data_IF_113653928177
#
_entry.id   IF_113653928177
#
_cell.length_a   1.000
_cell.length_b   1.000
_cell.length_c   1.000
_cell.angle_alpha   90.00
_cell.angle_beta   90.00
_cell.angle_gamma   90.00
#
_symmetry.space_group_name_H-M   'P 1'
#
loop_
_entity.id
_entity.type
_entity.pdbx_description
1 polymer ?
#
# COMPACT_ATOMS: atom_id res chain seq x y z
N UNK A 1 11.91 17.21 -21.16
CA UNK A 1 10.22 16.45 -21.20
C UNK A 1 10.21 15.15 -20.59
N UNK A 2 10.63 14.79 -19.10
CA UNK A 2 10.48 13.53 -18.34
C UNK A 2 9.39 12.62 -18.36
N UNK A 3 9.57 11.80 -19.47
CA UNK A 3 8.48 10.35 -19.77
C UNK A 3 8.57 9.54 -18.42
N UNK A 4 7.95 10.05 -17.77
CA UNK A 4 7.78 9.47 -16.45
C UNK A 4 6.97 8.30 -16.36
N UNK A 5 7.90 7.56 -16.95
CA UNK A 5 7.77 5.74 -17.10
C UNK A 5 6.97 5.57 -15.89
N UNK A 6 5.63 4.86 -16.01
CA UNK A 6 5.36 3.51 -14.89
C UNK A 6 5.89 3.11 -14.66
N UNK A 7 6.69 2.84 -13.58
CA UNK A 7 7.17 1.60 -12.98
C UNK A 7 6.71 1.10 -12.00
N UNK A 8 6.84 -0.14 -11.89
CA UNK A 8 6.13 -1.07 -10.85
C UNK A 8 6.85 -0.73 -9.67
N UNK A 9 5.62 -0.52 -8.60
CA UNK A 9 6.36 -0.40 -7.47
C UNK A 9 5.83 -1.34 -6.55
N UNK A 10 6.34 -1.79 -5.89
CA UNK A 10 6.09 -3.17 -4.67
C UNK A 10 6.13 -2.37 -3.20
N UNK A 11 4.85 -2.14 -2.78
CA UNK A 11 5.06 -1.34 -1.85
C UNK A 11 4.37 -2.60 -0.85
N UNK A 12 5.50 -2.88 -0.02
CA UNK A 12 5.04 -3.76 0.86
C UNK A 12 4.12 -3.12 2.47
N UNK A 13 3.31 -3.82 2.98
CA UNK A 13 2.82 -3.49 4.12
C UNK A 13 2.21 -4.52 5.03
N UNK A 14 2.33 -3.90 6.50
CA UNK A 14 1.65 -4.68 7.29
C UNK A 14 -0.03 -4.06 7.94
N UNK A 15 -0.82 -4.41 7.83
CA UNK A 15 -1.81 -4.16 8.07
C UNK A 15 -2.42 -4.38 9.42
N UNK A 16 -2.52 -3.54 10.50
CA UNK A 16 -3.37 -3.93 11.80
C UNK A 16 -5.07 -3.38 11.86
N UNK A 17 -5.29 -4.67 11.93
CA UNK A 17 -6.67 -4.59 12.12
C UNK A 17 -7.28 -4.09 13.63
N UNK A 18 -7.41 -3.59 14.14
CA UNK A 18 -7.40 -3.47 15.62
C UNK A 18 -8.63 -3.49 16.32
N UNK A 19 -9.96 -4.11 15.67
CA UNK A 19 -11.15 -4.62 15.78
C UNK A 19 -11.06 -6.44 15.92
N UNK A 20 -10.42 -6.80 15.67
CA UNK A 20 -9.65 -7.82 15.40
C UNK A 20 -8.69 -8.57 16.05
N UNK A 21 -7.91 -7.49 16.58
CA UNK A 21 -6.53 -7.64 17.04
C UNK A 21 -5.83 -8.65 16.30
N UNK A 22 -5.73 -8.50 14.83
CA UNK A 22 -5.25 -9.05 13.67
C UNK A 22 -4.03 -8.06 13.43
N UNK A 23 -2.96 -8.50 13.28
CA UNK A 23 -1.85 -8.11 12.27
C UNK A 23 -1.33 -8.91 11.12
N UNK A 24 -1.76 -8.59 10.41
CA UNK A 24 -1.64 -8.85 8.96
C UNK A 24 -0.22 -8.42 8.83
N UNK A 25 0.45 -9.44 8.59
CA UNK A 25 2.39 -9.00 8.36
C UNK A 25 2.51 -9.34 6.78
N UNK A 26 3.78 -8.87 6.46
CA UNK A 26 4.01 -8.83 4.81
C UNK A 26 2.94 -8.90 3.98
N UNK A 27 1.61 -7.70 3.84
CA UNK A 27 0.92 -7.69 2.90
C UNK A 27 2.15 -7.34 1.41
N UNK A 28 2.28 -7.36 0.19
CA UNK A 28 2.45 -6.91 -0.44
C UNK A 28 1.49 -6.36 -1.63
N UNK A 29 1.46 -5.10 -2.43
CA UNK A 29 0.70 -4.69 -3.41
C UNK A 29 1.42 -4.01 -4.35
N UNK A 30 1.46 -4.68 -5.73
CA UNK A 30 2.69 -4.23 -6.66
C UNK A 30 1.51 -3.40 -7.63
N UNK A 31 1.82 -1.95 -7.86
CA UNK A 31 1.14 -0.79 -8.26
C UNK A 31 1.86 -0.05 -8.90
N UNK A 32 1.37 -0.06 -10.98
CA UNK A 32 2.23 0.54 -11.83
C UNK A 32 1.88 1.84 -11.79
N UNK A 33 2.93 3.07 -10.73
CA UNK A 33 3.05 4.32 -10.21
C UNK A 33 4.54 5.13 -10.74
N UNK A 34 3.78 6.52 -10.99
CA UNK A 34 5.21 7.09 -11.39
C UNK A 34 6.34 7.37 -10.57
N UNK A 35 5.30 7.30 -8.71
CA UNK A 35 6.30 7.73 -7.92
C UNK A 35 5.87 6.79 -6.70
N UNK A 36 6.59 6.66 -6.01
CA UNK A 36 6.70 5.87 -4.51
C UNK A 36 5.80 6.54 -3.99
N UNK A 37 5.48 8.22 -3.86
CA UNK A 37 4.16 8.28 -3.02
C UNK A 37 2.98 8.08 -3.86
N UNK A 38 2.87 8.04 -4.62
CA UNK A 38 1.45 7.90 -5.91
C UNK A 38 1.26 6.03 -5.55
N UNK A 39 2.76 5.21 -5.45
CA UNK A 39 2.10 4.45 -5.28
C UNK A 39 1.65 3.76 -3.82
N UNK A 40 2.36 4.76 -2.68
CA UNK A 40 1.51 4.63 -1.19
C UNK A 40 -0.13 5.32 -1.06
N UNK A 41 -0.42 5.95 -1.86
CA UNK A 41 -1.62 6.96 -1.53
C UNK A 41 -2.74 5.66 -2.19
N UNK A 42 -2.30 5.21 -3.61
CA UNK A 42 -3.31 4.02 -4.19
C UNK A 42 -2.94 2.78 -3.21
N UNK A 43 -2.36 2.53 -2.75
CA UNK A 43 -1.71 0.77 -1.88
C UNK A 43 -3.15 1.64 -0.83
N UNK A 44 -3.04 2.37 0.21
CA UNK A 44 -3.75 3.13 0.78
C UNK A 44 -5.12 3.28 0.71
N UNK A 45 -5.77 3.93 -0.23
CA UNK A 45 -7.07 3.83 -1.31
C UNK A 45 -7.34 2.17 -1.34
N UNK A 46 -6.82 1.60 -2.10
CA UNK A 46 -6.94 0.05 -2.18
C UNK A 46 -7.39 -0.43 -1.26
N UNK A 47 -6.25 -0.69 0.17
CA UNK A 47 -6.90 -1.20 1.01
C UNK A 47 -8.24 -0.73 1.83
N UNK A 48 -8.37 0.73 2.02
CA UNK A 48 -9.48 1.26 2.67
C UNK A 48 -11.04 0.53 2.30
N UNK A 49 -10.78 0.42 0.58
CA UNK A 49 -11.61 -0.20 0.12
C UNK A 49 -11.78 -1.97 -0.12
N UNK A 50 -10.92 -2.71 0.53
CA UNK A 50 -10.79 -4.27 0.18
C UNK A 50 -11.55 -4.67 1.57
N UNK A 51 -10.77 -3.90 2.42
CA UNK A 51 -11.58 -3.79 4.06
C UNK A 51 -12.57 -3.14 4.25
N UNK A 52 -13.01 -2.44 3.85
CA UNK A 52 -14.43 -1.46 3.65
C UNK A 52 -14.41 -0.97 5.21
N UNK A 53 -13.15 -0.77 5.63
CA UNK A 53 -12.66 0.18 6.97
C UNK A 53 -11.90 0.96 6.81
N UNK A 54 -12.15 1.88 7.67
CA UNK A 54 -11.23 2.87 7.55
C UNK A 54 -10.41 2.96 8.85
N UNK A 55 -10.68 1.98 9.91
CA UNK A 55 -9.84 1.63 10.79
C UNK A 55 -8.49 0.97 10.62
N UNK A 56 -8.14 0.39 9.72
CA UNK A 56 -7.13 -0.04 9.46
C UNK A 56 -5.52 1.00 8.88
N UNK A 57 -4.38 0.26 9.44
CA UNK A 57 -3.84 1.40 9.58
C UNK A 57 -2.19 0.78 8.95
N UNK A 58 -1.51 1.24 8.46
CA UNK A 58 -0.44 0.40 7.30
C UNK A 58 0.82 0.86 8.51
N UNK A 59 1.52 -0.50 8.67
CA UNK A 59 2.43 -0.20 10.07
C UNK A 59 3.85 0.11 9.96
N UNK A 60 3.93 -0.64 8.29
CA UNK A 60 5.07 -1.05 7.61
C UNK A 60 4.80 -0.44 6.34
N UNK A 61 5.83 0.46 5.73
CA UNK A 61 5.49 0.23 3.96
C UNK A 61 7.07 0.66 3.54
N UNK A 62 7.51 -0.33 3.07
CA UNK A 62 8.60 -0.97 1.88
C UNK A 62 8.28 -0.94 0.53
N UNK A 63 8.74 -0.37 -0.06
CA UNK A 63 9.18 -0.11 -1.34
C UNK A 63 10.10 -0.94 -2.37
N UNK A 64 10.02 -1.50 -2.88
CA UNK A 64 10.97 -2.33 -3.94
C UNK A 64 10.91 -1.74 -5.40
N UNK A 65 11.74 -1.23 -5.77
CA UNK A 65 12.15 -0.57 -7.20
C UNK A 65 12.75 -1.08 -8.18
#
# INVERSE_FOLDING_TARGET
MVTKRKQIIRVVFDVLDEMKNQLRLNEDLSVAATDPDEAIDWVFAEMQRQFNRSDIRLSRVRIDA
#
